data_IF_407990963875
#
_entry.id   IF_407990963875
#
_cell.length_a   1.000
_cell.length_b   1.000
_cell.length_c   1.000
_cell.angle_alpha   90.00
_cell.angle_beta   90.00
_cell.angle_gamma   90.00
#
_symmetry.space_group_name_H-M   'P 1'
#
loop_
_entity.id
_entity.type
_entity.pdbx_description
1 polymer ?
#
# COMPACT_ATOMS: atom_id res chain seq x y z
N UNK A 1 24.62 7.98 -29.69
CA UNK A 1 23.74 8.55 -28.86
C UNK A 1 23.14 7.35 -27.69
N UNK A 2 23.84 7.59 -26.40
CA UNK A 2 23.90 6.24 -25.71
C UNK A 2 22.20 6.94 -24.73
N UNK A 3 21.24 6.03 -25.53
CA UNK A 3 20.25 6.51 -23.97
C UNK A 3 20.04 6.24 -22.71
N UNK A 4 20.02 7.74 -22.83
CA UNK A 4 19.75 7.75 -20.25
C UNK A 4 18.95 6.77 -20.06
N UNK A 5 19.71 6.06 -19.37
CA UNK A 5 19.59 4.95 -18.48
C UNK A 5 18.74 5.18 -17.24
N UNK A 6 18.15 4.34 -16.58
CA UNK A 6 18.24 4.66 -15.06
C UNK A 6 19.01 4.60 -14.40
N UNK A 7 19.74 3.76 -14.48
CA UNK A 7 21.33 4.34 -13.66
C UNK A 7 21.46 5.92 -13.84
N UNK A 8 21.41 6.76 -14.85
CA UNK A 8 21.69 7.36 -15.08
C UNK A 8 21.03 8.59 -14.06
N UNK A 9 19.99 8.21 -13.51
CA UNK A 9 19.04 9.31 -13.46
C UNK A 9 19.51 9.42 -12.01
N UNK A 10 19.55 7.69 -11.22
CA UNK A 10 20.22 7.32 -10.06
C UNK A 10 21.59 7.83 -9.36
N UNK A 11 22.11 8.16 -10.64
CA UNK A 11 23.70 8.86 -10.34
C UNK A 11 23.48 10.30 -10.10
N UNK A 12 22.87 11.04 -11.00
CA UNK A 12 22.50 12.77 -10.81
C UNK A 12 21.80 12.70 -9.89
N UNK A 13 20.19 11.77 -9.52
CA UNK A 13 20.04 11.80 -7.95
C UNK A 13 21.09 11.70 -6.61
N UNK A 14 21.88 11.27 -6.37
CA UNK A 14 23.20 10.96 -5.53
C UNK A 14 23.87 12.18 -5.67
N UNK A 15 24.06 12.34 -7.04
CA UNK A 15 24.90 13.76 -7.21
C UNK A 15 24.82 14.62 -6.44
N UNK A 16 23.22 14.89 -7.10
CA UNK A 16 22.71 16.09 -6.06
C UNK A 16 22.15 16.10 -4.89
N UNK A 17 22.88 15.38 -4.18
CA UNK A 17 22.75 15.44 -2.48
C UNK A 17 23.81 14.83 -2.07
N UNK A 18 24.85 15.11 -2.95
CA UNK A 18 26.48 15.05 -1.92
C UNK A 18 26.82 13.57 -1.95
N UNK A 19 26.34 12.61 -2.09
CA UNK A 19 26.20 10.98 -2.00
C UNK A 19 27.23 10.02 -2.67
N UNK A 20 27.97 10.80 -3.82
CA UNK A 20 28.69 10.07 -4.56
C UNK A 20 30.06 10.10 -4.68
N UNK A 21 30.60 8.79 -4.38
CA UNK A 21 31.95 8.63 -4.35
C UNK A 21 32.70 9.63 -5.03
N UNK A 22 34.13 9.91 -5.27
CA UNK A 22 34.87 10.33 -6.67
C UNK A 22 34.82 9.91 -7.67
N UNK A 23 34.68 8.43 -7.83
CA UNK A 23 34.85 8.44 -9.08
C UNK A 23 33.57 8.31 -9.85
N UNK A 24 32.06 8.10 -8.85
CA UNK A 24 31.32 8.56 -9.16
C UNK A 24 30.44 9.91 -9.57
N UNK A 25 31.40 11.01 -9.02
CA UNK A 25 31.41 12.42 -9.26
C UNK A 25 31.77 12.26 -10.51
N UNK A 26 33.06 11.84 -10.64
CA UNK A 26 33.69 12.52 -12.31
C UNK A 26 32.81 11.48 -13.52
N UNK A 27 31.62 10.61 -12.95
CA UNK A 27 31.18 10.26 -14.19
C UNK A 27 29.75 10.71 -14.30
N UNK A 28 29.52 11.61 -13.37
CA UNK A 28 28.13 12.32 -13.43
C UNK A 28 28.25 13.76 -14.02
N UNK A 29 29.37 14.09 -13.84
CA UNK A 29 29.68 15.54 -14.09
C UNK A 29 30.19 15.48 -15.71
N UNK A 30 30.36 14.56 -16.09
CA UNK A 30 31.03 14.10 -17.67
C UNK A 30 29.78 13.72 -18.34
N UNK A 31 28.35 13.14 -17.82
CA UNK A 31 27.27 12.68 -18.02
C UNK A 31 26.51 14.16 -18.13
N UNK A 32 26.56 14.97 -17.13
CA UNK A 32 26.08 16.83 -17.52
C UNK A 32 26.88 17.40 -18.66
N UNK A 33 28.29 16.78 -18.86
CA UNK A 33 28.44 17.75 -20.30
C UNK A 33 28.39 17.24 -21.65
N UNK A 34 27.92 15.50 -21.52
CA UNK A 34 27.24 15.00 -22.56
C UNK A 34 25.93 15.16 -23.05
N UNK A 35 25.05 15.57 -22.26
CA UNK A 35 23.73 14.94 -22.13
C UNK A 35 23.03 16.30 -21.63
N UNK A 36 22.37 16.83 -22.63
CA UNK A 36 20.97 18.23 -22.46
C UNK A 36 19.94 17.43 -21.48
N UNK A 37 19.55 16.11 -21.29
CA UNK A 37 18.52 15.59 -20.86
C UNK A 37 19.10 15.43 -19.76
N UNK A 38 20.24 14.85 -19.45
CA UNK A 38 20.71 15.36 -17.69
C UNK A 38 21.31 16.40 -17.27
N UNK A 39 21.02 17.64 -18.05
CA UNK A 39 20.85 18.96 -17.25
C UNK A 39 20.19 19.00 -16.96
N UNK A 40 18.73 19.23 -17.80
CA UNK A 40 17.65 19.44 -17.37
C UNK A 40 17.04 18.86 -16.29
N UNK A 41 17.46 17.04 -16.10
CA UNK A 41 16.85 16.51 -14.91
C UNK A 41 17.76 16.69 -13.71
N UNK A 42 19.12 17.40 -13.69
CA UNK A 42 19.61 17.53 -12.73
C UNK A 42 19.18 19.10 -11.88
N UNK A 43 18.95 20.23 -13.16
CA UNK A 43 18.31 21.76 -13.27
C UNK A 43 17.04 21.17 -12.30
N UNK A 44 16.37 20.01 -12.72
CA UNK A 44 15.31 20.17 -11.72
C UNK A 44 14.76 18.98 -10.45
N UNK A 45 15.96 18.08 -10.46
CA UNK A 45 15.94 18.23 -8.65
C UNK A 45 16.47 18.94 -8.02
N UNK A 46 17.95 20.07 -8.39
CA UNK A 46 17.98 20.67 -7.68
C UNK A 46 16.70 21.79 -7.11
N UNK A 47 16.05 21.84 -8.34
CA UNK A 47 15.02 23.37 -8.11
C UNK A 47 13.97 22.84 -6.67
N UNK A 48 14.32 21.48 -6.94
CA UNK A 48 12.71 20.53 -5.78
C UNK A 48 14.00 20.45 -4.47
N UNK A 49 15.07 20.44 -4.69
CA UNK A 49 15.97 20.28 -2.94
C UNK A 49 16.06 21.67 -2.59
N UNK A 50 16.26 22.62 -3.36
CA UNK A 50 16.34 24.47 -3.04
C UNK A 50 15.84 24.35 -1.57
N UNK A 51 14.86 23.90 -1.12
CA UNK A 51 14.18 24.67 -0.21
C UNK A 51 14.61 23.56 1.50
N UNK A 52 15.54 22.49 0.45
CA UNK A 52 16.19 21.84 2.32
C UNK A 52 17.77 22.82 2.58
N UNK A 53 18.47 23.55 1.37
CA UNK A 53 19.19 24.89 1.51
C UNK A 53 18.88 25.51 2.93
N UNK A 54 17.51 25.89 2.85
CA UNK A 54 16.96 26.81 3.67
C UNK A 54 16.77 26.64 5.87
N UNK A 55 16.98 25.07 5.50
CA UNK A 55 16.89 24.75 6.58
C UNK A 55 18.16 25.47 8.12
N UNK A 56 18.08 26.02 8.57
CA UNK A 56 19.15 26.38 9.60
C UNK A 56 19.79 24.60 10.13
N UNK A 57 21.15 24.60 9.50
CA UNK A 57 21.97 23.60 10.05
C UNK A 57 22.49 24.15 11.19
N UNK A 58 21.84 23.36 12.44
CA UNK A 58 22.42 23.30 14.18
C UNK A 58 24.40 23.59 14.15
N UNK A 59 24.85 24.26 13.99
CA UNK A 59 26.36 24.10 13.75
C UNK A 59 27.34 23.25 14.89
N UNK A 60 27.63 22.40 14.42
CA UNK A 60 28.73 21.23 14.75
C UNK A 60 29.28 21.41 15.84
N UNK A 61 29.34 20.78 17.34
CA UNK A 61 29.67 21.62 18.67
C UNK A 61 31.50 21.55 18.40
N UNK A 62 31.99 22.57 18.51
CA UNK A 62 33.73 22.70 18.38
C UNK A 62 34.08 21.23 18.70
N UNK A 63 33.92 21.11 20.04
CA UNK A 63 34.63 19.97 20.33
C UNK A 63 34.39 18.37 19.43
N UNK A 64 33.27 18.73 18.80
CA UNK A 64 32.86 16.71 18.30
C UNK A 64 34.44 16.21 17.86
N UNK A 65 35.38 17.11 16.64
CA UNK A 65 36.05 16.74 15.94
C UNK A 65 36.98 16.22 16.78
N UNK A 66 37.59 17.05 17.96
CA UNK A 66 38.55 16.43 19.00
C UNK A 66 37.99 15.78 20.03
N UNK A 67 37.13 15.66 20.37
CA UNK A 67 36.46 14.26 21.20
C UNK A 67 36.88 12.81 20.17
N UNK A 68 36.19 12.84 18.73
CA UNK A 68 36.54 11.83 18.34
C UNK A 68 38.06 11.53 17.56
N UNK A 69 38.84 12.46 17.42
CA UNK A 69 40.04 12.00 17.27
C UNK A 69 40.86 11.20 18.75
N UNK A 70 40.35 12.01 19.78
CA UNK A 70 40.88 11.55 21.10
C UNK A 70 40.18 10.28 21.45
N UNK A 71 39.01 9.80 21.00
CA UNK A 71 38.75 8.41 21.01
C UNK A 71 39.27 7.27 20.22
N UNK A 72 39.64 7.83 19.06
CA UNK A 72 40.22 6.84 18.32
C UNK A 72 42.06 6.53 18.46
N UNK A 73 42.09 7.94 18.78
CA UNK A 73 43.43 7.40 19.52
C UNK A 73 43.33 6.41 20.61
N UNK A 74 42.84 6.21 21.41
CA UNK A 74 42.39 5.90 23.01
C UNK A 74 42.37 4.19 22.50
N UNK A 75 41.27 4.11 21.68
CA UNK A 75 41.21 3.11 20.75
C UNK A 75 42.65 2.41 19.97
N UNK A 76 42.98 2.99 19.05
CA UNK A 76 44.15 2.41 18.18
C UNK A 76 45.41 2.30 19.76
N UNK A 77 45.74 2.79 20.53
CA UNK A 77 46.70 3.37 21.22
C UNK A 77 46.20 1.85 22.15
N UNK A 78 44.56 0.77 22.20
CA UNK A 78 44.36 0.29 23.19
C UNK A 78 45.12 -1.12 22.37
N UNK A 79 44.39 -1.05 21.11
CA UNK A 79 44.76 -2.31 19.97
C UNK A 79 46.45 -2.64 19.73
N UNK A 80 46.94 -1.27 19.75
CA UNK A 80 48.48 -1.85 19.92
C UNK A 80 49.17 -2.10 21.48
N UNK A 81 48.52 -1.81 22.08
CA UNK A 81 48.81 -2.70 23.53
C UNK A 81 48.50 -4.15 23.98
N UNK A 82 47.33 -4.04 22.69
CA UNK A 82 46.70 -6.21 23.20
C UNK A 82 47.96 -6.79 22.37
N UNK A 83 48.17 -5.66 20.92
CA UNK A 83 49.44 -6.27 19.79
C UNK A 83 50.58 -6.89 21.10
N UNK A 84 51.66 -5.79 21.47
CA UNK A 84 52.55 -5.63 22.18
C UNK A 84 52.46 -6.83 23.57
N UNK A 85 51.08 -7.33 23.86
CA UNK A 85 50.92 -8.47 25.15
C UNK A 85 51.57 -9.72 24.31
N UNK A 86 50.93 -9.65 22.67
CA UNK A 86 51.47 -11.14 22.39
C UNK A 86 52.40 -11.56 21.77
N UNK A 87 54.01 -10.61 22.03
CA UNK A 87 55.35 -10.67 21.55
C UNK A 87 55.71 -11.46 22.54
N UNK A 88 55.69 -11.67 23.49
CA UNK A 88 56.18 -12.37 24.95
C UNK A 88 56.13 -13.63 24.90
N UNK A 89 55.43 -14.87 23.78
CA UNK A 89 55.65 -16.03 23.69
C UNK A 89 56.69 -16.68 22.28
N UNK A 90 57.40 -17.50 23.39
CA UNK A 90 58.41 -17.95 22.18
C UNK A 90 57.76 -19.02 21.40
N UNK A 91 58.34 -18.80 20.47
CA UNK A 91 57.88 -19.75 18.95
C UNK A 91 58.78 -20.90 19.30
N UNK A 92 57.98 -21.85 19.50
CA UNK A 92 58.09 -23.64 19.41
C UNK A 92 57.31 -23.88 18.19
N UNK A 93 57.91 -24.45 17.05
CA UNK A 93 57.06 -25.51 16.17
C UNK A 93 55.75 -25.46 15.80
N UNK A 94 55.69 -24.77 14.27
CA UNK A 94 54.40 -25.14 13.53
C UNK A 94 53.75 -26.35 13.27
N UNK A 95 53.04 -26.73 14.19
CA UNK A 95 51.93 -27.59 14.09
C UNK A 95 50.84 -27.25 13.52
N UNK A 96 50.23 -27.52 12.73
CA UNK A 96 49.32 -27.05 11.92
C UNK A 96 48.03 -27.27 12.93
N UNK A 97 47.84 -26.15 13.57
CA UNK A 97 46.60 -25.93 14.13
C UNK A 97 45.33 -24.95 14.35
N UNK A 98 44.72 -26.07 13.83
CA UNK A 98 43.15 -25.24 13.28
C UNK A 98 43.02 -24.54 14.53
N UNK A 99 42.48 -23.05 13.84
CA UNK A 99 41.95 -21.78 14.43
C UNK A 99 40.71 -22.26 15.30
N UNK A 100 40.87 -22.95 16.79
CA UNK A 100 40.01 -23.18 17.62
C UNK A 100 39.61 -21.79 18.15
N UNK A 101 38.40 -21.37 17.51
CA UNK A 101 38.35 -20.15 17.78
C UNK A 101 37.71 -20.30 19.05
N UNK A 102 37.84 -19.51 20.19
CA UNK A 102 36.94 -20.25 22.01
C UNK A 102 36.03 -19.49 21.72
N UNK A 103 35.39 -19.80 21.05
CA UNK A 103 33.67 -19.57 20.75
C UNK A 103 33.12 -19.57 22.38
N UNK A 104 33.74 -20.36 23.57
CA UNK A 104 32.93 -20.67 24.72
C UNK A 104 33.59 -20.05 25.75
N UNK A 105 34.54 -19.00 26.36
CA UNK A 105 35.34 -18.85 27.30
C UNK A 105 34.61 -17.58 28.05
N UNK A 106 33.69 -16.79 27.03
CA UNK A 106 33.27 -15.69 27.57
C UNK A 106 31.49 -15.65 27.56
N UNK A 107 31.08 -16.31 28.74
CA UNK A 107 29.59 -16.52 28.66
C UNK A 107 28.76 -14.92 28.82
N UNK A 108 29.72 -13.80 28.45
CA UNK A 108 29.11 -12.68 28.82
C UNK A 108 28.89 -11.96 27.61
N UNK A 109 30.20 -12.48 26.15
CA UNK A 109 29.86 -11.72 25.19
C UNK A 109 28.87 -12.76 24.05
N UNK A 110 28.74 -14.12 24.70
CA UNK A 110 27.37 -14.71 24.39
C UNK A 110 26.31 -13.70 25.28
N UNK A 111 26.05 -13.95 25.95
CA UNK A 111 24.89 -12.80 26.59
C UNK A 111 24.62 -11.51 25.76
N UNK A 112 26.10 -11.11 25.57
CA UNK A 112 25.60 -9.66 25.07
C UNK A 112 25.37 -9.69 23.39
N UNK A 113 25.16 -11.19 22.84
CA UNK A 113 25.11 -10.79 21.08
C UNK A 113 23.76 -11.59 21.31
N UNK A 114 23.62 -12.61 22.46
CA UNK A 114 21.99 -12.69 22.87
C UNK A 114 20.78 -11.95 22.82
N UNK A 115 21.07 -10.60 23.92
CA UNK A 115 20.67 -9.55 24.28
C UNK A 115 20.47 -8.85 23.13
N UNK A 116 21.28 -8.44 22.55
CA UNK A 116 21.56 -7.22 21.12
C UNK A 116 20.21 -7.99 20.09
N UNK A 117 20.52 -9.90 19.55
CA UNK A 117 19.72 -10.04 18.71
C UNK A 117 18.49 -10.41 19.17
N UNK A 118 17.52 -10.68 20.78
CA UNK A 118 16.62 -10.41 21.32
C UNK A 118 15.99 -9.19 21.39
N UNK A 119 17.31 -7.77 21.52
CA UNK A 119 16.28 -6.81 21.03
C UNK A 119 16.37 -6.19 19.73
N UNK A 120 16.79 -6.83 18.30
CA UNK A 120 16.59 -6.85 17.59
C UNK A 120 15.23 -7.43 16.79
N UNK A 121 15.10 -8.73 17.55
CA UNK A 121 13.98 -9.47 16.98
C UNK A 121 13.12 -9.07 17.94
N UNK A 122 12.91 -8.58 18.91
CA UNK A 122 11.73 -8.23 19.70
C UNK A 122 11.58 -6.78 19.38
N UNK A 123 12.22 -5.57 18.74
CA UNK A 123 11.69 -4.26 18.70
C UNK A 123 11.95 -4.33 17.18
N UNK A 124 12.87 -4.69 16.55
CA UNK A 124 12.86 -4.30 15.00
C UNK A 124 11.84 -4.88 14.36
N UNK A 125 11.90 -6.09 14.27
CA UNK A 125 10.64 -6.94 13.49
C UNK A 125 9.38 -6.19 13.01
N UNK A 126 8.74 -5.95 14.90
CA UNK A 126 8.00 -5.36 15.13
C UNK A 126 7.24 -4.01 14.81
N UNK A 127 8.14 -3.15 14.78
CA UNK A 127 8.63 -1.60 13.92
C UNK A 127 8.31 -1.77 12.40
N UNK A 128 9.30 -2.54 12.01
CA UNK A 128 9.06 -2.53 10.25
C UNK A 128 7.88 -3.50 10.12
N UNK A 129 7.03 -4.12 10.84
CA UNK A 129 5.53 -5.19 10.45
C UNK A 129 4.81 -3.68 10.34
N UNK A 130 4.66 -2.74 11.31
CA UNK A 130 4.02 -1.94 11.45
C UNK A 130 4.17 -0.72 10.63
N UNK A 131 5.11 -0.65 10.21
CA UNK A 131 5.92 0.71 9.26
C UNK A 131 5.35 0.26 7.44
N UNK A 132 5.49 -1.33 7.56
CA UNK A 132 5.22 -1.55 6.41
C UNK A 132 3.42 -1.88 6.37
N UNK A 133 2.78 -2.03 7.15
CA UNK A 133 1.26 -1.94 7.48
C UNK A 133 0.39 -0.76 6.84
N UNK A 134 1.25 0.47 7.46
CA UNK A 134 0.71 1.91 7.69
C UNK A 134 1.14 2.37 5.89
N UNK A 135 2.26 1.90 5.50
CA UNK A 135 2.91 2.53 4.26
C UNK A 135 1.42 1.81 3.12
N UNK A 136 1.33 0.31 3.12
CA UNK A 136 0.19 -0.38 2.36
C UNK A 136 -0.87 0.30 2.15
N UNK A 137 -1.58 0.41 3.92
CA UNK A 137 -2.82 1.17 3.88
C UNK A 137 -2.78 2.60 3.48
N UNK A 138 -1.57 3.75 3.55
CA UNK A 138 -1.64 4.78 2.97
C UNK A 138 -1.46 5.08 1.64
N UNK A 139 -1.55 3.82 0.96
CA UNK A 139 -1.35 3.59 -0.74
C UNK A 139 -2.85 3.22 -0.81
N UNK A 140 -2.98 2.59 -0.07
CA UNK A 140 -4.48 1.79 -0.38
C UNK A 140 -5.64 3.05 -0.07
N UNK A 141 -5.50 3.95 0.67
CA UNK A 141 -6.63 5.05 0.75
C UNK A 141 -5.79 5.91 -0.80
N UNK A 142 -4.99 6.18 -0.90
CA UNK A 142 -4.49 7.00 -1.87
C UNK A 142 -5.50 6.44 -3.15
N UNK A 143 -5.43 5.44 -3.46
CA UNK A 143 -6.09 4.46 -4.51
C UNK A 143 -7.54 4.71 -4.48
N UNK A 144 -8.06 4.55 -3.19
CA UNK A 144 -9.51 4.82 -3.20
C UNK A 144 -9.97 6.15 -3.56
N UNK A 145 -8.88 7.34 -3.15
CA UNK A 145 -8.86 8.58 -2.65
C UNK A 145 -8.95 9.07 -4.18
N UNK A 146 -8.20 8.32 -5.42
CA UNK A 146 -8.53 8.80 -7.02
C UNK A 146 -9.58 7.88 -7.26
N UNK A 147 -10.12 6.98 -7.06
CA UNK A 147 -11.33 6.37 -7.29
C UNK A 147 -12.61 7.15 -7.14
N UNK A 148 -12.60 8.02 -5.49
CA UNK A 148 -13.45 8.94 -5.07
C UNK A 148 -13.73 10.05 -5.86
N UNK A 149 -12.45 10.57 -6.23
CA UNK A 149 -12.26 11.85 -6.82
C UNK A 149 -13.01 12.00 -8.39
N UNK A 150 -12.56 10.19 -9.25
CA UNK A 150 -13.21 9.93 -10.13
C UNK A 150 -14.82 9.90 -10.30
N UNK A 151 -15.46 9.55 -9.19
CA UNK A 151 -16.97 9.77 -9.10
C UNK A 151 -17.34 10.88 -8.56
N UNK A 152 -16.78 12.16 -8.18
CA UNK A 152 -16.80 13.61 -8.18
C UNK A 152 -16.95 14.30 -9.31
N UNK A 153 -15.82 13.85 -10.04
CA UNK A 153 -15.68 14.08 -11.32
C UNK A 153 -16.83 13.86 -12.51
N UNK A 154 -17.43 12.65 -12.18
CA UNK A 154 -18.29 12.17 -13.28
C UNK A 154 -19.47 12.63 -13.22
N UNK A 155 -19.97 12.61 -10.98
CA UNK A 155 -20.82 13.44 -10.70
C UNK A 155 -21.05 14.89 -11.61
N UNK A 156 -20.35 15.72 -11.18
CA UNK A 156 -19.67 17.17 -11.79
C UNK A 156 -20.66 17.21 -13.29
N UNK A 157 -19.97 16.11 -14.03
CA UNK A 157 -20.27 15.92 -15.67
C UNK A 157 -21.59 15.36 -15.73
N UNK A 158 -22.38 14.81 -15.01
CA UNK A 158 -23.47 14.15 -14.97
C UNK A 158 -24.71 14.81 -13.74
N UNK A 159 -24.80 15.84 -14.14
CA UNK A 159 -25.97 16.15 -13.41
C UNK A 159 -26.28 15.84 -11.71
N UNK A 160 -24.93 15.95 -11.26
CA UNK A 160 -24.76 14.92 -9.52
C UNK A 160 -25.05 13.92 -9.58
N UNK A 161 -25.02 13.31 -10.27
CA UNK A 161 -25.39 11.79 -10.71
C UNK A 161 -24.35 11.11 -10.64
N UNK A 162 -23.58 9.89 -9.52
CA UNK A 162 -22.84 8.87 -9.78
C UNK A 162 -23.10 7.73 -10.77
N UNK A 163 -22.15 7.18 -11.00
CA UNK A 163 -21.95 5.69 -12.08
C UNK A 163 -23.08 4.89 -11.90
N UNK A 164 -23.77 4.56 -12.56
CA UNK A 164 -25.02 3.99 -11.75
C UNK A 164 -25.24 2.63 -13.78
N UNK A 165 -25.87 1.34 -13.22
CA UNK A 165 -25.90 0.15 -13.71
C UNK A 165 -27.42 0.35 -13.69
N UNK A 166 -28.17 0.01 -14.99
CA UNK A 166 -29.33 0.06 -14.58
C UNK A 166 -29.56 -1.76 -14.64
N UNK A 167 -30.11 -1.35 -12.89
CA UNK A 167 -30.80 -2.74 -12.11
C UNK A 167 -31.97 -3.22 -12.17
N UNK A 168 -32.22 -4.10 -12.55
CA UNK A 168 -33.85 -4.56 -12.87
C UNK A 168 -33.83 -5.18 -11.19
N UNK A 169 -35.10 -5.03 -10.48
CA UNK A 169 -35.46 -5.87 -9.16
C UNK A 169 -35.12 -7.25 -9.61
N UNK A 170 -34.32 -8.09 -8.72
CA UNK A 170 -34.02 -9.22 -8.97
C UNK A 170 -32.53 -9.76 -9.37
N UNK A 171 -32.29 -8.91 -10.09
CA UNK A 171 -30.57 -8.76 -10.81
C UNK A 171 -29.66 -9.03 -10.28
N UNK A 172 -29.01 -10.37 -10.05
CA UNK A 172 -27.72 -9.90 -8.75
C UNK A 172 -26.76 -9.32 -9.60
N UNK A 173 -26.65 -8.23 -7.77
CA UNK A 173 -25.17 -7.99 -8.00
C UNK A 173 -23.64 -8.35 -7.86
N UNK A 174 -23.78 -9.92 -7.60
CA UNK A 174 -22.75 -10.45 -6.66
C UNK A 174 -21.48 -11.23 -8.59
N UNK A 175 -21.98 -10.79 -9.39
CA UNK A 175 -21.36 -11.60 -11.01
C UNK A 175 -20.64 -10.52 -11.32
N UNK A 176 -18.98 -10.32 -10.31
CA UNK A 176 -18.16 -9.57 -10.87
C UNK A 176 -17.19 -10.21 -11.76
N UNK A 177 -16.63 -9.54 -13.12
CA UNK A 177 -16.34 -10.21 -13.93
C UNK A 177 -16.89 -11.24 -15.21
N UNK A 178 -17.78 -11.19 -14.86
CA UNK A 178 -18.98 -11.71 -15.95
C UNK A 178 -19.25 -10.69 -16.85
N UNK A 179 -18.53 -11.06 -18.07
CA UNK A 179 -18.57 -10.46 -19.55
C UNK A 179 -20.07 -10.17 -20.12
N UNK A 180 -20.91 -11.29 -19.64
CA UNK A 180 -22.19 -11.55 -20.82
C UNK A 180 -23.15 -10.82 -20.62
N UNK A 181 -24.21 -10.34 -21.31
CA UNK A 181 -25.72 -9.56 -21.67
C UNK A 181 -26.28 -9.12 -20.60
N UNK A 182 -26.31 -10.13 -19.58
CA UNK A 182 -27.02 -9.98 -18.29
C UNK A 182 -26.27 -10.15 -16.76
N UNK A 183 -25.04 -8.88 -17.41
CA UNK A 183 -24.17 -8.60 -16.43
C UNK A 183 -24.60 -7.50 -15.93
N UNK A 184 -25.48 -7.60 -14.53
CA UNK A 184 -25.53 -6.46 -13.22
C UNK A 184 -24.90 -6.64 -12.26
N UNK A 185 -23.83 -7.05 -12.75
CA UNK A 185 -22.80 -6.82 -11.25
C UNK A 185 -22.93 -5.28 -11.15
N UNK A 186 -22.72 -4.83 -9.70
CA UNK A 186 -22.04 -3.74 -9.06
C UNK A 186 -20.94 -2.86 -9.58
N UNK A 187 -19.95 -3.55 -9.83
CA UNK A 187 -18.63 -3.37 -10.04
C UNK A 187 -18.32 -2.96 -11.65
N UNK A 188 -19.66 -3.01 -12.28
CA UNK A 188 -19.69 -2.13 -13.76
C UNK A 188 -19.82 -0.67 -13.76
N UNK A 189 -20.61 -0.17 -11.91
CA UNK A 189 -20.50 1.06 -11.79
C UNK A 189 -18.48 1.65 -11.59
N UNK A 190 -18.08 1.16 -11.12
CA UNK A 190 -16.40 1.41 -11.42
C UNK A 190 -15.87 1.14 -12.91
N UNK A 191 -16.22 0.11 -12.82
CA UNK A 191 -15.80 0.14 -15.06
C UNK A 191 -16.23 1.07 -15.78
N UNK A 192 -17.70 1.85 -15.21
CA UNK A 192 -18.08 2.94 -15.99
C UNK A 192 -17.28 4.10 -15.87
N UNK A 193 -16.43 4.38 -14.75
CA UNK A 193 -15.38 5.40 -14.55
C UNK A 193 -13.96 5.06 -15.39
N UNK A 194 -13.45 3.69 -15.53
CA UNK A 194 -12.33 3.37 -16.19
C UNK A 194 -13.24 3.91 -17.81
N UNK A 195 -14.06 3.03 -18.20
CA UNK A 195 -14.14 3.56 -19.57
C UNK A 195 -14.25 4.95 -20.14
N UNK A 196 -15.16 5.72 -19.56
CA UNK A 196 -15.23 7.26 -19.50
C UNK A 196 -14.05 7.90 -19.15
N UNK A 197 -12.83 6.98 -18.70
CA UNK A 197 -11.57 8.03 -18.36
C UNK A 197 -11.55 8.81 -17.22
N UNK A 198 -12.47 8.67 -15.98
CA UNK A 198 -12.36 9.08 -15.20
C UNK A 198 -11.32 8.54 -14.01
N UNK A 199 -10.79 7.27 -14.05
CA UNK A 199 -10.00 6.62 -13.20
C UNK A 199 -9.35 5.75 -14.18
N UNK A 200 -7.95 5.44 -13.70
CA UNK A 200 -7.26 4.28 -14.52
C UNK A 200 -7.54 2.75 -13.72
N UNK A 201 -7.72 1.89 -14.44
CA UNK A 201 -8.13 0.65 -13.68
C UNK A 201 -7.16 -0.16 -12.67
N UNK A 202 -5.84 0.67 -12.62
CA UNK A 202 -5.20 0.18 -12.12
C UNK A 202 -5.14 0.66 -10.11
N UNK A 203 -6.27 1.83 -10.27
CA UNK A 203 -6.66 2.52 -8.95
C UNK A 203 -7.57 1.25 -8.33
N UNK A 204 -8.06 0.54 -8.52
CA UNK A 204 -9.29 -0.39 -8.20
C UNK A 204 -8.72 -1.74 -7.28
N UNK A 205 -7.16 -1.29 -7.34
CA UNK A 205 -6.53 -2.43 -6.56
C UNK A 205 -5.88 -2.26 -5.41
N UNK A 206 -6.09 -2.65 -4.35
CA UNK A 206 -5.45 -2.42 -3.02
C UNK A 206 -4.37 -3.17 -2.97
N UNK A 207 -2.73 -2.72 -2.57
CA UNK A 207 -1.51 -2.83 -3.30
C UNK A 207 -1.23 -3.64 -2.26
N UNK A 208 -2.47 -3.64 -0.56
CA UNK A 208 -2.05 -4.23 0.80
C UNK A 208 -2.56 -6.02 0.76
N UNK A 209 -3.35 -6.52 -0.15
CA UNK A 209 -4.60 -7.36 -0.72
C UNK A 209 -3.80 -8.25 -1.43
N UNK A 210 -3.53 -9.62 -0.67
CA UNK A 210 -2.92 -10.82 -1.43
C UNK A 210 -3.83 -11.20 -2.69
N UNK A 211 -3.27 -10.87 -3.53
CA UNK A 211 -4.43 -11.38 -4.52
C UNK A 211 -3.28 -12.75 -5.68
N UNK A 212 -3.82 -13.68 -5.48
CA UNK A 212 -2.96 -14.95 -6.47
C UNK A 212 -2.85 -14.56 -7.55
N UNK A 213 -1.77 -14.33 -8.37
CA UNK A 213 -1.57 -14.21 -9.53
C UNK A 213 -0.63 -12.63 -10.01
N UNK A 214 -0.47 -12.39 -10.75
CA UNK A 214 0.18 -10.55 -11.24
C UNK A 214 -0.99 -10.19 -12.15
N UNK A 215 -1.51 -9.29 -11.48
CA UNK A 215 -2.43 -8.62 -11.88
C UNK A 215 -1.96 -7.60 -13.03
N UNK A 216 -2.30 -7.28 -14.53
CA UNK A 216 -1.89 -6.41 -15.36
C UNK A 216 -2.23 -5.91 -15.77
N UNK A 217 -2.46 -4.72 -16.23
CA UNK A 217 -3.29 -3.79 -16.95
C UNK A 217 -2.73 -3.54 -18.50
N UNK A 218 -1.59 -3.58 -18.45
CA UNK A 218 -1.02 -3.57 -20.24
C UNK A 218 -1.26 -4.53 -21.16
N UNK A 219 -1.68 -3.94 -21.90
CA UNK A 219 -2.27 -4.50 -23.09
C UNK A 219 -4.35 -4.22 -23.12
N UNK A 220 -4.49 -4.30 -22.14
CA UNK A 220 -6.04 -4.20 -21.33
C UNK A 220 -6.73 -2.88 -22.29
N UNK A 221 -7.20 -3.39 -23.66
CA UNK A 221 -8.40 -2.66 -24.37
C UNK A 221 -9.34 -2.95 -23.50
N UNK A 222 -9.74 -1.74 -23.03
CA UNK A 222 -10.82 -1.04 -21.99
C UNK A 222 -12.28 -1.35 -22.41
N UNK A 223 -12.31 -1.08 -24.18
CA UNK A 223 -13.46 -1.20 -24.91
C UNK A 223 -14.13 -2.41 -25.00
N UNK A 224 -13.31 -3.45 -25.08
CA UNK A 224 -13.69 -5.03 -25.44
C UNK A 224 -14.51 -5.43 -23.71
N UNK A 225 -14.55 -4.78 -22.70
CA UNK A 225 -15.45 -5.10 -21.73
C UNK A 225 -16.14 -4.24 -21.18
N UNK A 226 -17.30 -4.76 -20.58
CA UNK A 226 -18.51 -3.84 -20.18
C UNK A 226 -18.52 -4.00 -18.39
N UNK A 227 -17.58 -5.08 -17.74
CA UNK A 227 -17.14 -5.21 -16.39
C UNK A 227 -15.63 -5.05 -16.39
N UNK A 228 -14.96 -5.00 -14.90
CA UNK A 228 -13.55 -5.93 -14.84
C UNK A 228 -13.21 -6.81 -15.60
N UNK A 229 -11.98 -7.33 -16.11
CA UNK A 229 -11.84 -8.73 -16.56
C UNK A 229 -12.30 -9.97 -15.89
N UNK A 230 -12.04 -9.81 -14.24
CA UNK A 230 -12.09 -10.74 -13.70
C UNK A 230 -12.00 -10.21 -12.28
N UNK A 231 -12.31 -11.02 -11.05
CA UNK A 231 -12.57 -10.42 -9.57
C UNK A 231 -11.52 -9.76 -9.13
N UNK A 232 -10.53 -10.54 -9.56
CA UNK A 232 -8.98 -9.97 -9.21
C UNK A 232 -8.35 -9.05 -9.82
N UNK A 233 -9.30 -7.86 -10.42
CA UNK A 233 -8.71 -6.80 -11.29
C UNK A 233 -9.44 -5.51 -10.09
N UNK A 234 -10.28 -5.97 -8.92
CA UNK A 234 -10.74 -5.51 -8.07
C UNK A 234 -11.24 -5.77 -6.69
N UNK A 235 -10.51 -4.72 -5.69
CA UNK A 235 -10.50 -4.70 -4.54
C UNK A 235 -11.39 -3.91 -3.71
N UNK A 236 -11.84 -3.24 -4.24
CA UNK A 236 -13.08 -2.06 -3.71
C UNK A 236 -14.49 -3.05 -3.71
N UNK A 237 -15.13 -2.58 -3.19
CA UNK A 237 -16.80 -2.77 -2.82
C UNK A 237 -17.10 -1.58 -3.33
N UNK A 238 -17.97 -1.22 -3.69
CA UNK A 238 -18.80 -0.10 -4.67
C UNK A 238 -20.38 -0.11 -3.51
N UNK A 239 -20.96 0.74 -3.42
CA UNK A 239 -21.99 1.07 -2.13
C UNK A 239 -23.42 0.98 -3.81
N UNK A 240 -24.22 0.27 -3.22
CA UNK A 240 -25.68 0.31 -3.98
C UNK A 240 -26.29 1.13 -3.27
N UNK A 241 -27.08 1.61 -4.30
CA UNK A 241 -28.18 2.32 -3.97
C UNK A 241 -29.58 1.95 -3.30
N UNK A 242 -30.03 2.51 -3.03
CA UNK A 242 -32.03 2.35 -2.70
C UNK A 242 -32.45 2.44 -3.73
N UNK A 243 -33.31 1.50 -4.47
CA UNK A 243 -33.72 1.82 -5.80
C UNK A 243 -35.11 2.71 -6.06
N UNK A 244 -35.65 3.23 -5.11
CA UNK A 244 -36.23 4.08 -4.75
C UNK A 244 -35.32 5.77 -4.64
N UNK A 245 -34.36 5.98 -4.40
CA UNK A 245 -34.05 6.84 -4.48
C UNK A 245 -33.06 7.31 -5.49
N UNK A 246 -32.86 8.81 -5.68
CA UNK A 246 -31.54 9.12 -7.19
C UNK A 246 -30.30 9.17 -6.23
N UNK A 247 -29.48 8.45 -6.47
CA UNK A 247 -28.57 8.57 -5.83
C UNK A 247 -27.80 9.94 -6.80
N UNK A 248 -27.74 10.65 -5.32
CA UNK A 248 -26.92 12.03 -5.97
C UNK A 248 -25.82 12.18 -4.72
N UNK A 249 -24.93 12.83 -5.19
CA UNK A 249 -23.74 13.28 -4.36
C UNK A 249 -23.86 13.92 -3.20
N UNK A 250 -24.97 14.39 -3.30
CA UNK A 250 -25.62 15.80 -2.63
C UNK A 250 -26.08 15.71 -1.38
N UNK A 251 -25.45 16.30 -0.33
CA UNK A 251 -26.43 16.05 1.22
C UNK A 251 -25.56 15.30 2.28
N UNK A 252 -25.94 14.15 2.57
CA UNK A 252 -25.75 13.44 4.27
C UNK A 252 -23.77 12.73 3.69
N UNK A 253 -23.49 12.72 4.53
CA UNK A 253 -22.01 11.61 4.69
C UNK A 253 -22.26 10.59 4.20
N UNK A 254 -22.31 9.82 3.15
CA UNK A 254 -22.56 8.25 2.48
C UNK A 254 -21.38 7.54 2.21
N UNK A 255 -21.30 6.49 2.69
CA UNK A 255 -20.20 5.74 2.31
C UNK A 255 -20.44 5.35 0.32
N UNK A 256 -19.26 5.70 -0.34
CA UNK A 256 -19.49 5.66 -1.78
C UNK A 256 -18.79 4.53 -2.26
N UNK A 257 -17.47 3.96 -1.59
CA UNK A 257 -16.21 2.92 -2.01
C UNK A 257 -15.88 2.39 -1.02
N UNK A 258 -15.60 1.30 -0.75
CA UNK A 258 -14.90 0.75 0.58
C UNK A 258 -13.86 -0.32 -0.01
N UNK A 259 -12.68 -0.81 0.93
CA UNK A 259 -12.25 -2.16 0.54
C UNK A 259 -13.22 -3.10 0.68
N UNK A 260 -12.65 -4.42 -0.16
CA UNK A 260 -13.39 -5.65 -1.00
C UNK A 260 -14.24 -5.94 0.74
N UNK A 261 -15.65 -5.63 0.38
CA UNK A 261 -16.64 -6.53 1.16
C UNK A 261 -15.92 -8.02 1.16
N UNK A 262 -16.20 -8.53 2.98
CA UNK A 262 -16.08 -10.10 3.28
C UNK A 262 -16.72 -10.64 2.45
N UNK A 263 -17.61 -10.65 1.73
CA UNK A 263 -18.89 -11.72 0.94
C UNK A 263 -18.04 -11.73 -0.08
N UNK A 264 -17.08 -11.12 -0.69
CA UNK A 264 -16.85 -11.18 -2.00
C UNK A 264 -15.69 -13.12 -2.16
N UNK A 265 -15.09 -13.27 -0.66
CA UNK A 265 -14.62 -13.97 -0.74
C UNK A 265 -15.60 -15.68 -0.43
N UNK A 266 -16.84 -15.57 -0.58
CA UNK A 266 -17.78 -16.81 -0.53
C UNK A 266 -18.38 -16.90 -1.80
N UNK A 267 -17.97 -16.08 -3.06
CA UNK A 267 -19.16 -16.23 -4.03
C UNK A 267 -18.31 -16.92 -5.08
N UNK A 268 -19.28 -17.71 -5.40
CA UNK A 268 -19.19 -18.69 -6.58
C UNK A 268 -18.17 -18.97 -7.64
N UNK A 269 -16.98 -19.43 -7.71
CA UNK A 269 -16.42 -19.52 -8.84
C UNK A 269 -17.29 -19.10 -10.75
N UNK A 270 -17.98 -20.11 -10.51
CA UNK A 270 -18.85 -20.10 -11.79
C UNK A 270 -19.87 -19.05 -11.22
N UNK A 271 -19.97 -18.26 -12.36
CA UNK A 271 -20.86 -17.38 -12.81
C UNK A 271 -22.10 -17.94 -12.77
N UNK A 272 -22.58 -19.19 -13.26
CA UNK A 272 -24.00 -19.82 -13.52
C UNK A 272 -24.53 -20.34 -12.73
N UNK A 273 -23.33 -20.69 -11.44
CA UNK A 273 -24.03 -21.40 -9.94
C UNK A 273 -24.97 -20.32 -9.53
N UNK A 274 -25.71 -20.64 -9.08
CA UNK A 274 -26.17 -20.10 -7.75
C UNK A 274 -25.92 -19.43 -6.40
N UNK A 275 -25.84 -18.51 -6.36
CA UNK A 275 -25.26 -17.72 -5.13
C UNK A 275 -26.50 -18.18 -3.44
N UNK A 276 -25.89 -18.93 -2.91
CA UNK A 276 -26.49 -18.80 -1.28
C UNK A 276 -25.77 -19.35 -0.45
N UNK A 277 -25.76 -18.00 0.22
CA UNK A 277 -24.55 -17.91 1.67
C UNK A 277 -25.80 -17.51 3.08
N UNK A 278 -25.62 -18.42 4.02
CA UNK A 278 -26.17 -18.66 5.36
C UNK A 278 -25.15 -17.52 6.01
N UNK A 279 -25.97 -16.43 6.32
CA UNK A 279 -25.04 -15.16 7.30
C UNK A 279 -24.88 -15.96 8.45
N UNK A 280 -23.82 -15.97 9.52
CA UNK A 280 -23.21 -16.36 10.71
C UNK A 280 -22.44 -15.41 11.56
N UNK A 281 -22.38 -15.21 12.60
CA UNK A 281 -21.61 -14.19 13.22
C UNK A 281 -20.17 -13.97 13.10
N UNK A 282 -19.70 -15.22 12.35
CA UNK A 282 -18.00 -14.64 12.08
C UNK A 282 -18.53 -13.82 11.04
N UNK A 283 -18.85 -14.08 9.74
CA UNK A 283 -19.52 -13.11 8.71
C UNK A 283 -19.81 -11.73 8.97
N UNK A 284 -20.61 -11.46 10.51
CA UNK A 284 -20.92 -10.32 10.38
C UNK A 284 -19.68 -9.63 11.34
N UNK A 285 -19.20 -10.28 11.79
CA UNK A 285 -17.38 -9.81 12.81
C UNK A 285 -16.17 -9.78 11.71
N UNK A 286 -16.87 -10.12 10.19
CA UNK A 286 -15.13 -10.24 9.83
C UNK A 286 -14.86 -8.83 9.21
N UNK A 287 -13.92 -8.30 8.99
CA UNK A 287 -13.18 -7.18 8.32
C UNK A 287 -13.01 -7.71 6.66
N UNK A 288 -12.56 -6.69 5.98
CA UNK A 288 -12.16 -6.83 4.56
C UNK A 288 -10.66 -7.75 4.91
N UNK A 289 -10.39 -8.05 4.16
CA UNK A 289 -8.90 -8.67 3.94
C UNK A 289 -8.05 -8.10 3.35
N UNK A 290 -8.03 -7.02 2.52
CA UNK A 290 -7.15 -6.31 2.12
C UNK A 290 -5.97 -5.65 2.85
N UNK A 291 -6.47 -5.60 4.68
CA UNK A 291 -5.29 -5.14 5.18
C UNK A 291 -5.27 -6.79 6.45
N UNK A 292 -5.09 -7.45 5.99
CA UNK A 292 -5.26 -8.61 6.67
C UNK A 292 -6.38 -8.98 7.61
N UNK A 293 -7.67 -8.59 7.33
CA UNK A 293 -8.81 -8.38 8.59
C UNK A 293 -9.12 -7.78 9.04
N UNK A 294 -8.29 -6.52 9.29
CA UNK A 294 -7.90 -5.29 10.84
C UNK A 294 -8.87 -4.38 10.43
N UNK A 295 -9.51 -4.51 9.64
CA UNK A 295 -9.94 -3.44 9.34
C UNK A 295 -10.20 -2.50 7.79
N UNK A 296 -10.98 -2.21 7.64
CA UNK A 296 -10.90 -1.20 6.19
C UNK A 296 -11.28 0.05 5.54
N UNK A 297 -10.35 0.42 4.43
CA UNK A 297 -10.67 1.98 4.02
C UNK A 297 -12.19 2.28 3.72
N UNK A 298 -12.27 3.45 3.99
CA UNK A 298 -13.99 3.79 3.39
C UNK A 298 -14.03 5.52 2.85
N UNK A 299 -14.09 5.42 1.98
CA UNK A 299 -14.34 6.76 1.06
C UNK A 299 -15.83 7.19 1.00
N UNK A 300 -16.12 8.36 1.55
CA UNK A 300 -17.16 9.12 1.47
C UNK A 300 -18.02 10.12 1.10
N UNK A 301 -18.96 10.33 0.75
CA UNK A 301 -19.44 11.54 -0.30
C UNK A 301 -18.22 13.26 -0.35
N UNK A 302 -18.07 12.77 1.24
CA UNK A 302 -17.88 14.65 1.83
C UNK A 302 -15.98 14.65 1.33
N UNK A 303 -15.47 13.53 0.53
CA UNK A 303 -14.50 13.64 0.45
C UNK A 303 -13.71 13.17 1.33
N UNK A 304 -13.73 12.55 2.62
CA UNK A 304 -13.47 12.29 3.31
C UNK A 304 -12.90 10.64 2.97
N UNK A 305 -11.64 10.46 3.32
CA UNK A 305 -11.34 8.64 3.54
C UNK A 305 -11.42 8.18 5.07
N UNK A 306 -11.26 7.46 5.67
CA UNK A 306 -10.86 6.87 6.88
C UNK A 306 -10.90 5.29 6.91
N UNK A 307 -9.56 4.79 7.42
CA UNK A 307 -9.90 3.36 8.40
C UNK A 307 -10.51 3.03 9.29
N UNK A 308 -11.49 2.60 9.15
CA UNK A 308 -12.37 1.72 10.06
C UNK A 308 -11.73 0.41 10.57
N UNK A 309 -11.81 0.08 11.92
CA UNK A 309 -11.50 -1.39 12.48
C UNK A 309 -12.66 -1.89 12.68
N UNK A 310 -13.72 -1.34 12.57
CA UNK A 310 -14.97 -2.59 12.41
C UNK A 310 -15.73 -1.74 11.37
N UNK A 311 -16.96 -2.74 10.83
CA UNK A 311 -17.93 -2.04 10.09
C UNK A 311 -18.93 -1.42 10.27
N UNK A 312 -19.07 -0.81 11.19
CA UNK A 312 -20.20 0.34 11.41
C UNK A 312 -19.12 1.50 11.03
N UNK A 313 -19.90 2.56 10.82
CA UNK A 313 -19.19 3.97 10.62
C UNK A 313 -19.88 4.89 11.75
N UNK A 314 -18.75 5.96 12.09
CA UNK A 314 -18.97 6.55 13.42
C UNK A 314 -20.56 7.68 13.33
N UNK A 315 -20.78 7.44 12.73
CA UNK A 315 -22.06 8.78 12.13
C UNK A 315 -23.57 7.57 11.69
N UNK A 316 -23.20 6.10 11.31
CA UNK A 316 -24.04 5.32 11.72
C UNK A 316 -23.90 4.02 12.39
N UNK A 317 -24.78 3.66 13.42
CA UNK A 317 -24.84 2.53 13.40
C UNK A 317 -24.24 1.01 12.41
N UNK A 318 -25.26 1.35 11.20
CA UNK A 318 -25.28 0.66 10.24
C UNK A 318 -23.98 0.12 9.42
N UNK A 319 -24.06 -1.03 9.21
CA UNK A 319 -22.92 -2.22 8.65
C UNK A 319 -22.93 -1.81 7.31
N UNK A 320 -21.74 -1.70 7.10
CA UNK A 320 -21.38 -1.15 5.41
C UNK A 320 -20.97 -2.28 4.83
N UNK A 321 -21.15 -3.44 5.08
CA UNK A 321 -20.63 -4.84 4.37
C UNK A 321 -22.25 -5.51 4.17
N UNK A 322 -23.06 -4.88 4.88
CA UNK A 322 -24.21 -5.96 4.66
C UNK A 322 -25.63 -5.14 4.94
N UNK A 323 -26.59 -5.15 3.81
CA UNK A 323 -28.14 -4.75 3.98
C UNK A 323 -28.58 -4.96 5.72
N UNK A 324 -29.05 -3.59 5.62
CA UNK A 324 -29.93 -3.29 7.18
C UNK A 324 -30.70 -4.83 7.83
N UNK A 325 -31.33 -5.55 6.73
CA UNK A 325 -32.43 -6.35 6.71
C UNK A 325 -31.66 -8.02 7.21
N UNK A 326 -30.50 -7.84 7.07
CA UNK A 326 -29.58 -9.05 6.86
C UNK A 326 -29.34 -9.17 7.86
N UNK A 327 -29.35 -10.24 9.12
CA UNK A 327 -28.89 -10.54 10.61
C UNK A 327 -28.58 -11.97 10.46
N UNK A 328 -27.90 -12.79 11.59
CA UNK A 328 -27.20 -13.84 11.75
C UNK A 328 -29.04 -14.70 11.51
N UNK A 329 -28.65 -15.80 10.77
CA UNK A 329 -28.98 -16.80 10.34
C UNK A 329 -29.79 -16.92 8.88
N UNK A 330 -29.96 -15.41 8.13
CA UNK A 330 -30.39 -15.12 7.40
C UNK A 330 -29.95 -16.16 6.48
N UNK A 331 -30.53 -16.31 4.59
CA UNK A 331 -29.87 -16.53 3.74
C UNK A 331 -29.88 -15.32 2.64
N UNK A 332 -28.50 -15.00 2.08
CA UNK A 332 -28.53 -13.98 1.32
C UNK A 332 -28.18 -14.77 -0.19
N UNK A 333 -28.82 -14.32 -1.36
CA UNK A 333 -28.36 -14.67 -3.10
C UNK A 333 -28.60 -13.93 -3.74
N UNK A 334 -27.34 -12.82 -3.10
CA UNK A 334 -26.90 -11.61 -3.78
C UNK A 334 -27.61 -10.77 -5.01
N UNK A 335 -29.24 -10.56 -4.30
CA UNK A 335 -30.35 -10.03 -4.98
C UNK A 335 -30.78 -8.53 -4.09
N UNK A 336 -30.31 -9.18 -2.59
CA UNK A 336 -30.59 -7.66 -1.58
C UNK A 336 -30.11 -6.64 -1.93
N UNK A 337 -30.92 -5.61 -1.59
CA UNK A 337 -30.57 -4.18 -1.40
C UNK A 337 -31.02 -3.50 -0.47
N UNK A 338 -30.08 -1.91 -0.45
CA UNK A 338 -30.53 -1.33 0.72
C UNK A 338 -31.90 -1.06 0.48
N UNK A 339 -32.88 -0.75 1.92
CA UNK A 339 -34.15 -0.31 1.42
C UNK A 339 -34.53 1.23 1.94
N UNK A 340 -33.55 1.66 2.36
CA UNK A 340 -33.33 3.50 2.70
C UNK A 340 -31.90 3.87 1.95
N UNK A 341 -31.87 4.94 2.14
CA UNK A 341 -30.50 5.87 1.66
C UNK A 341 -29.28 5.85 3.00
N UNK A 342 -29.77 5.83 4.18
CA UNK A 342 -29.45 5.17 5.23
C UNK A 342 -28.07 3.87 5.21
N UNK A 343 -29.25 3.03 4.97
CA UNK A 343 -28.27 2.21 4.72
C UNK A 343 -26.79 1.97 3.41
N UNK A 344 -25.97 1.86 4.29
CA UNK A 344 -24.91 1.57 3.67
C UNK A 344 -23.58 0.85 3.01
N UNK A 345 -24.61 -0.03 2.70
CA UNK A 345 -24.50 -1.03 1.59
C UNK A 345 -23.28 -1.66 1.16
N UNK A 346 -21.49 -1.92 0.95
CA UNK A 346 -21.26 -1.63 -0.31
C UNK A 346 -21.15 -3.18 -0.71
N UNK A 347 -21.48 -3.41 -1.78
CA UNK A 347 -21.26 -5.08 -2.72
C UNK A 347 -20.27 -5.49 -3.31
N UNK A 348 -19.33 -6.10 -3.26
CA UNK A 348 -18.31 -6.60 -4.31
C UNK A 348 -18.62 -5.96 -6.03
#
# INVERSE_FOLDING_TARGET
>A
MTSFTDRHRELLFDYSLGLTSESETVEAERLLAQSPEAVSLYDTLRSVLSPLDALEVEPCPEELAARTVLRLKEVSQAALQSDRAEELIPVEEIGLSTIRIPFWRNWGDIAAVAAVLVLFVGVLLPTLSFARQQYWQSRCQANLGVVQEGMARYAGDHDGRLPSVPMEAGTPWWKVGYQGPENHSNTRRGWQLVRDRYVSPDRFICPARPIDGKVSFDNLKVEDYSDFPERRFISFSIRIGCPQSRESSSGARNVLVADLNPIAEKLPADHSAEFRLRVDEELLKANSRNHGGRGQNVAFSDGSIQFLRQRHTRFSEDDIFMPAEITDGCEMRGYERPCSEKDAFVAP
#
